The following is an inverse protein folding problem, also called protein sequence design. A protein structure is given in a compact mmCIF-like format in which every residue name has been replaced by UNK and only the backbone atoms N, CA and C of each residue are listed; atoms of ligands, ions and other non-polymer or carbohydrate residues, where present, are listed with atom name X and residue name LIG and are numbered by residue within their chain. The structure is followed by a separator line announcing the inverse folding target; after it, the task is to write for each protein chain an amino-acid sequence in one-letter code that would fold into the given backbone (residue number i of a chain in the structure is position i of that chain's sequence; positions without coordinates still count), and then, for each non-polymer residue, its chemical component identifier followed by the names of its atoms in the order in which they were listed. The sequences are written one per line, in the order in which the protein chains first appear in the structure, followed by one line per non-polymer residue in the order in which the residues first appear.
data_IF_578736784605
#
_entry.id   IF_578736784605
#
_cell.length_a   1.000
_cell.length_b   1.000
_cell.length_c   1.000
_cell.angle_alpha   90.00
_cell.angle_beta   90.00
_cell.angle_gamma   90.00
#
_symmetry.space_group_name_H-M   'P 1'
#
loop_
_entity.id
_entity.type
_entity.pdbx_description
1 polymer ?
2 non-polymer ?
3 water ?
#
# COMPACT_ATOMS: atom_id res chain seq x y z
N UNK A 3 18.80 -11.07 -14.66
CA UNK A 3 18.42 -10.79 -16.09
C UNK A 3 17.61 -9.52 -16.25
N UNK A 4 17.88 -8.76 -17.32
CA UNK A 4 17.06 -7.61 -17.64
C UNK A 4 15.63 -8.05 -18.05
N UNK A 5 14.66 -7.34 -17.49
CA UNK A 5 13.27 -7.73 -17.48
C UNK A 5 12.49 -6.47 -17.12
N UNK A 6 11.34 -6.24 -17.76
CA UNK A 6 10.52 -5.06 -17.40
C UNK A 6 9.39 -5.41 -16.41
N UNK A 7 9.09 -6.69 -16.25
CA UNK A 7 8.22 -7.13 -15.17
C UNK A 7 8.97 -6.92 -13.86
N UNK A 8 8.47 -5.98 -13.04
CA UNK A 8 9.09 -5.65 -11.74
C UNK A 8 8.14 -5.93 -10.59
N UNK A 9 8.74 -6.16 -9.42
CA UNK A 9 8.01 -6.49 -8.21
C UNK A 9 8.14 -5.36 -7.18
N UNK A 10 7.01 -5.06 -6.53
CA UNK A 10 6.94 -3.93 -5.61
C UNK A 10 6.16 -4.31 -4.38
N UNK A 11 6.45 -3.60 -3.30
CA UNK A 11 5.74 -3.73 -2.06
C UNK A 11 5.34 -2.34 -1.62
N UNK A 12 4.07 -2.19 -1.20
CA UNK A 12 3.51 -0.93 -0.71
C UNK A 12 2.98 -1.16 0.71
N UNK A 13 3.29 -0.24 1.59
CA UNK A 13 2.79 -0.23 2.95
C UNK A 13 2.24 1.17 3.17
N UNK A 14 1.02 1.26 3.70
CA UNK A 14 0.42 2.55 4.00
C UNK A 14 -0.39 2.48 5.30
N UNK A 15 -0.57 3.66 5.91
CA UNK A 15 -1.20 3.82 7.21
C UNK A 15 -2.42 4.70 7.07
N UNK A 16 -3.57 4.19 7.52
CA UNK A 16 -4.86 4.89 7.41
C UNK A 16 -5.20 5.57 8.74
N UNK A 17 -5.76 6.78 8.69
CA UNK A 17 -6.00 7.53 9.93
C UNK A 17 -7.00 6.75 10.81
N UNK A 18 -6.80 6.80 12.13
CA UNK A 18 -7.55 5.91 13.04
C UNK A 18 -9.02 6.27 13.32
N UNK A 19 -9.53 7.34 12.72
CA UNK A 19 -10.92 7.79 12.92
C UNK A 19 -11.90 7.20 11.90
N UNK A 20 -11.40 6.45 10.92
CA UNK A 20 -12.26 5.69 10.03
C UNK A 20 -12.71 4.43 10.75
N UNK A 21 -13.90 3.95 10.43
CA UNK A 21 -14.41 2.72 10.99
C UNK A 21 -13.69 1.54 10.39
N UNK A 22 -13.72 0.42 11.10
CA UNK A 22 -13.23 -0.85 10.56
C UNK A 22 -13.70 -1.09 9.14
N UNK A 23 -14.96 -0.76 8.86
CA UNK A 23 -15.56 -1.00 7.55
C UNK A 23 -14.93 -0.06 6.50
N UNK A 24 -14.69 1.19 6.89
CA UNK A 24 -14.03 2.16 6.02
C UNK A 24 -12.56 1.78 5.71
N UNK A 25 -11.84 1.31 6.72
CA UNK A 25 -10.46 0.89 6.57
C UNK A 25 -10.34 -0.26 5.58
N UNK A 26 -11.18 -1.28 5.74
CA UNK A 26 -11.15 -2.42 4.83
C UNK A 26 -11.51 -2.01 3.40
N UNK A 27 -12.47 -1.11 3.26
CA UNK A 27 -12.87 -0.56 1.96
C UNK A 27 -11.70 0.20 1.30
N UNK A 28 -11.06 1.08 2.06
CA UNK A 28 -9.82 1.74 1.64
C UNK A 28 -8.78 0.76 1.07
N UNK A 29 -8.51 -0.31 1.78
CA UNK A 29 -7.60 -1.35 1.30
C UNK A 29 -8.03 -1.94 -0.05
N UNK A 30 -9.31 -2.29 -0.18
CA UNK A 30 -9.84 -2.81 -1.44
C UNK A 30 -9.69 -1.77 -2.55
N UNK A 31 -9.92 -0.51 -2.22
CA UNK A 31 -9.77 0.58 -3.17
C UNK A 31 -8.33 0.78 -3.65
N UNK A 32 -7.36 0.59 -2.76
CA UNK A 32 -5.97 0.68 -3.15
C UNK A 32 -5.61 -0.47 -4.08
N UNK A 33 -6.04 -1.68 -3.73
CA UNK A 33 -5.82 -2.86 -4.55
C UNK A 33 -6.43 -2.73 -5.94
N UNK A 34 -7.60 -2.11 -6.02
CA UNK A 34 -8.30 -2.02 -7.30
C UNK A 34 -7.62 -0.94 -8.14
N UNK A 35 -7.14 0.12 -7.50
CA UNK A 35 -6.32 1.12 -8.16
C UNK A 35 -5.07 0.48 -8.77
N UNK A 36 -4.35 -0.30 -7.98
CA UNK A 36 -3.18 -0.99 -8.48
C UNK A 36 -3.56 -1.89 -9.66
N UNK A 37 -4.65 -2.65 -9.51
CA UNK A 37 -5.14 -3.57 -10.55
C UNK A 37 -5.48 -2.81 -11.84
N UNK A 38 -6.08 -1.64 -11.69
CA UNK A 38 -6.37 -0.76 -12.80
C UNK A 38 -5.10 -0.52 -13.61
N UNK A 39 -4.03 -0.11 -12.94
CA UNK A 39 -2.88 0.45 -13.63
C UNK A 39 -1.94 -0.60 -14.24
N UNK A 40 -2.38 -1.86 -14.26
CA UNK A 40 -1.62 -2.95 -14.87
C UNK A 40 -0.79 -3.74 -13.87
N UNK A 41 -1.21 -3.75 -12.60
CA UNK A 41 -0.49 -4.48 -11.57
C UNK A 41 -1.24 -5.71 -11.14
N UNK A 42 -0.51 -6.79 -10.85
CA UNK A 42 -1.13 -8.00 -10.34
C UNK A 42 -0.80 -8.13 -8.87
N UNK A 43 -1.83 -8.22 -8.04
CA UNK A 43 -1.68 -8.35 -6.59
C UNK A 43 -1.23 -9.78 -6.28
N UNK A 44 -0.05 -9.89 -5.65
CA UNK A 44 0.57 -11.16 -5.32
C UNK A 44 0.40 -11.55 -3.86
N UNK A 45 0.19 -10.57 -2.99
CA UNK A 45 0.23 -10.82 -1.57
C UNK A 45 -0.29 -9.60 -0.82
N UNK A 46 -0.80 -9.85 0.39
CA UNK A 46 -1.36 -8.80 1.21
C UNK A 46 -1.39 -9.21 2.67
N UNK A 47 -1.14 -8.23 3.54
CA UNK A 47 -1.19 -8.39 5.00
C UNK A 47 -1.97 -7.21 5.60
N UNK A 48 -2.81 -7.52 6.58
CA UNK A 48 -3.44 -6.53 7.43
C UNK A 48 -2.69 -6.56 8.75
N UNK A 49 -2.12 -5.43 9.14
CA UNK A 49 -1.32 -5.35 10.35
C UNK A 49 -2.11 -4.72 11.48
N UNK A 50 -3.38 -4.38 11.23
CA UNK A 50 -4.21 -3.79 12.25
C UNK A 50 -3.71 -2.46 12.78
N UNK A 51 -4.24 -2.08 13.94
CA UNK A 51 -3.92 -0.80 14.57
C UNK A 51 -2.55 -0.88 15.20
N UNK A 52 -1.72 0.12 14.92
CA UNK A 52 -0.38 0.18 15.47
C UNK A 52 -0.10 1.56 16.00
N UNK A 53 0.67 1.62 17.09
CA UNK A 53 1.12 2.87 17.64
C UNK A 53 2.15 3.44 16.68
N UNK A 54 2.05 4.73 16.41
CA UNK A 54 3.01 5.40 15.56
C UNK A 54 4.23 5.76 16.40
N UNK A 55 5.41 5.73 15.78
CA UNK A 55 6.66 6.09 16.45
C UNK A 55 6.60 7.55 16.87
N UNK A 56 6.11 8.40 15.96
CA UNK A 56 5.85 9.81 16.25
C UNK A 56 4.52 10.21 15.59
N UNK A 57 3.82 11.21 16.16
CA UNK A 57 2.46 11.55 15.70
C UNK A 57 2.40 12.09 14.27
N UNK A 58 1.24 11.95 13.63
CA UNK A 58 1.03 12.41 12.27
C UNK A 58 -0.35 13.04 12.14
N UNK A 59 -0.40 14.35 11.90
CA UNK A 59 -1.65 15.12 11.96
C UNK A 59 -2.36 14.94 13.31
N UNK A 60 -1.58 14.90 14.39
CA UNK A 60 -2.10 14.75 15.76
C UNK A 60 -2.69 13.37 16.06
N UNK A 61 -2.22 12.35 15.33
CA UNK A 61 -2.64 10.97 15.55
C UNK A 61 -1.47 10.20 16.11
N UNK A 62 -1.75 9.29 17.03
CA UNK A 62 -0.72 8.48 17.69
C UNK A 62 -0.79 7.03 17.28
N UNK A 63 -1.88 6.65 16.61
CA UNK A 63 -2.08 5.29 16.13
C UNK A 63 -2.51 5.36 14.66
N UNK A 64 -2.45 4.23 13.96
CA UNK A 64 -2.94 4.16 12.58
C UNK A 64 -3.16 2.73 12.13
N UNK A 65 -3.97 2.54 11.10
CA UNK A 65 -4.22 1.22 10.54
C UNK A 65 -3.27 0.92 9.36
N UNK A 66 -2.46 -0.14 9.52
CA UNK A 66 -1.44 -0.50 8.55
C UNK A 66 -1.86 -1.66 7.70
N UNK A 67 -1.74 -1.47 6.38
CA UNK A 67 -1.90 -2.52 5.40
C UNK A 67 -0.61 -2.64 4.56
N UNK A 68 -0.40 -3.82 3.99
CA UNK A 68 0.75 -4.12 3.12
C UNK A 68 0.26 -4.92 1.94
N UNK A 69 0.71 -4.53 0.74
CA UNK A 69 0.39 -5.26 -0.50
C UNK A 69 1.66 -5.39 -1.38
N UNK A 70 1.84 -6.58 -1.95
CA UNK A 70 2.88 -6.81 -2.94
C UNK A 70 2.21 -7.04 -4.27
N UNK A 71 2.88 -6.58 -5.32
CA UNK A 71 2.33 -6.66 -6.65
C UNK A 71 3.45 -6.66 -7.68
N UNK A 72 3.11 -7.11 -8.89
CA UNK A 72 4.03 -7.09 -10.02
C UNK A 72 3.41 -6.29 -11.16
N UNK A 73 4.25 -5.64 -11.96
CA UNK A 73 3.75 -4.84 -13.08
C UNK A 73 4.84 -4.55 -14.10
N UNK A 74 4.42 -4.37 -15.35
CA UNK A 74 5.32 -3.87 -16.40
C UNK A 74 5.22 -2.34 -16.55
N UNK A 75 4.29 -1.74 -15.79
CA UNK A 75 4.07 -0.30 -15.80
C UNK A 75 5.07 0.43 -14.91
N UNK A 76 6.06 1.10 -15.52
CA UNK A 76 7.16 1.62 -14.72
C UNK A 76 6.74 2.81 -13.88
N UNK A 77 5.62 3.43 -14.25
CA UNK A 77 5.09 4.57 -13.50
C UNK A 77 4.13 4.22 -12.34
N UNK A 78 3.83 2.94 -12.13
CA UNK A 78 2.82 2.55 -11.13
C UNK A 78 3.22 3.01 -9.72
N UNK A 79 4.50 2.81 -9.33
CA UNK A 79 4.94 3.30 -8.02
C UNK A 79 4.82 4.82 -7.84
N UNK A 80 5.10 5.57 -8.90
CA UNK A 80 4.90 7.02 -8.89
C UNK A 80 3.42 7.36 -8.70
N UNK A 81 2.60 6.68 -9.48
CA UNK A 81 1.17 6.87 -9.48
C UNK A 81 0.57 6.62 -8.10
N UNK A 82 0.98 5.50 -7.50
CA UNK A 82 0.42 4.98 -6.27
C UNK A 82 0.80 5.92 -5.16
N UNK A 83 2.04 6.36 -5.21
CA UNK A 83 2.55 7.33 -4.30
C UNK A 83 1.77 8.66 -4.35
N UNK A 84 1.46 9.14 -5.54
CA UNK A 84 0.68 10.38 -5.67
C UNK A 84 -0.73 10.18 -5.11
N UNK A 85 -1.36 9.09 -5.52
CA UNK A 85 -2.70 8.72 -5.04
C UNK A 85 -2.76 8.61 -3.50
N UNK A 86 -1.75 7.99 -2.89
CA UNK A 86 -1.78 7.82 -1.44
C UNK A 86 -1.43 9.14 -0.75
N UNK A 87 -0.53 9.92 -1.35
CA UNK A 87 -0.24 11.29 -0.91
C UNK A 87 -1.52 12.14 -0.82
N UNK A 88 -2.25 12.28 -1.92
CA UNK A 88 -3.40 13.18 -1.92
C UNK A 88 -4.61 12.64 -1.14
N UNK A 89 -4.74 11.32 -1.00
CA UNK A 89 -5.79 10.74 -0.16
C UNK A 89 -5.60 11.21 1.25
N UNK A 90 -6.57 11.98 1.74
CA UNK A 90 -6.46 12.59 3.07
C UNK A 90 -6.56 11.58 4.21
N UNK A 91 -7.20 10.46 3.92
CA UNK A 91 -7.35 9.37 4.88
C UNK A 91 -6.06 8.56 5.09
N UNK A 92 -5.13 8.62 4.14
CA UNK A 92 -3.89 7.85 4.21
C UNK A 92 -2.79 8.74 4.69
N UNK A 93 -2.27 8.48 5.88
CA UNK A 93 -1.42 9.45 6.54
C UNK A 93 0.03 9.05 6.44
N UNK A 94 0.27 7.90 5.84
CA UNK A 94 1.60 7.41 5.62
C UNK A 94 1.60 6.36 4.50
N UNK A 95 2.60 6.45 3.62
CA UNK A 95 2.69 5.57 2.46
C UNK A 95 4.17 5.30 2.17
N UNK A 96 4.48 4.07 1.78
CA UNK A 96 5.86 3.65 1.52
C UNK A 96 5.86 2.64 0.37
N UNK A 97 6.68 2.90 -0.63
CA UNK A 97 6.82 2.02 -1.77
C UNK A 97 8.25 1.53 -1.92
N UNK A 98 8.36 0.22 -2.09
CA UNK A 98 9.61 -0.50 -2.03
C UNK A 98 9.61 -1.35 -3.30
N UNK A 99 10.70 -1.34 -4.07
CA UNK A 99 10.90 -2.35 -5.09
C UNK A 99 11.52 -3.53 -4.38
N UNK A 100 11.04 -4.73 -4.67
CA UNK A 100 11.55 -5.95 -4.04
C UNK A 100 12.00 -6.94 -5.12
N UNK A 101 12.70 -7.98 -4.70
CA UNK A 101 13.10 -9.05 -5.60
C UNK A 101 11.94 -9.99 -5.74
N UNK A 102 11.97 -10.80 -6.79
CA UNK A 102 10.96 -11.82 -7.01
C UNK A 102 10.95 -12.85 -5.89
N UNK A 103 12.13 -13.11 -5.33
CA UNK A 103 12.29 -14.10 -4.27
C UNK A 103 11.77 -13.57 -2.93
N UNK A 104 11.48 -12.27 -2.88
CA UNK A 104 10.93 -11.65 -1.68
C UNK A 104 9.40 -11.65 -1.66
N UNK A 105 8.78 -12.13 -2.74
CA UNK A 105 7.33 -12.21 -2.79
C UNK A 105 6.90 -13.34 -1.87
N UNK A 106 5.91 -13.07 -1.03
CA UNK A 106 5.46 -14.04 -0.03
C UNK A 106 4.15 -14.65 -0.46
N UNK A 107 3.65 -15.61 0.31
CA UNK A 107 2.30 -16.11 0.06
C UNK A 107 1.61 -16.71 1.28
N UNK A 108 0.29 -16.86 1.14
CA UNK A 108 -0.65 -17.47 2.10
C UNK A 108 -1.92 -16.61 2.14
X LIG B 1 -2.42 10.94 2.07
#
# INVERSE_FOLDING_TARGET
MRHYKTLRYYETVFAVKPTLSEEEMKKKFEQVKEFIKQKGGEILYEEDWGMRQLAYPIQKFNNARYFLVQFKTENPQLPNELDFQLKIDEDVIRWLNIQIKESEVKKNAQ
NA NA
#
